data_IF_088056530242
#
_entry.id   IF_088056530242
#
_cell.length_a   1.000
_cell.length_b   1.000
_cell.length_c   1.000
_cell.angle_alpha   90.00
_cell.angle_beta   90.00
_cell.angle_gamma   90.00
#
_symmetry.space_group_name_H-M   'P 1'
#
loop_
_entity.id
_entity.type
_entity.pdbx_description
1 polymer ?
#
# COMPACT_ATOMS: atom_id res chain seq x y z
N UNK A 1 52.87 -2.85 -24.96
CA UNK A 1 51.42 -2.94 -25.25
C UNK A 1 50.27 -3.86 -24.30
N UNK A 2 50.73 -4.74 -24.06
CA UNK A 2 50.20 -6.20 -23.34
C UNK A 2 49.92 -5.48 -22.01
N UNK A 3 50.85 -5.18 -21.07
CA UNK A 3 50.69 -4.43 -20.11
C UNK A 3 49.40 -3.22 -19.61
N UNK A 4 49.44 -2.78 -20.65
CA UNK A 4 48.96 -1.36 -20.67
C UNK A 4 46.98 -1.63 -20.57
N UNK A 5 47.07 -2.63 -21.39
CA UNK A 5 45.62 -3.49 -22.06
C UNK A 5 45.22 -3.91 -20.20
N UNK A 6 45.87 -4.62 -19.64
CA UNK A 6 45.93 -5.35 -18.66
C UNK A 6 45.00 -4.56 -17.74
N UNK A 7 45.90 -3.57 -17.24
CA UNK A 7 45.53 -2.36 -16.29
C UNK A 7 44.51 -1.77 -16.54
N UNK A 8 43.80 -1.03 -17.98
CA UNK A 8 42.82 -1.06 -17.84
C UNK A 8 41.48 -1.57 -17.85
N UNK A 9 41.44 -3.47 -18.34
CA UNK A 9 40.69 -4.34 -18.19
C UNK A 9 40.39 -4.75 -16.75
N UNK A 10 41.84 -4.29 -15.93
CA UNK A 10 41.61 -4.19 -14.00
C UNK A 10 40.81 -3.32 -13.37
N UNK A 11 41.36 -1.85 -14.01
CA UNK A 11 40.27 -0.82 -13.71
C UNK A 11 38.79 -0.85 -13.99
N UNK A 12 38.67 -1.11 -15.18
CA UNK A 12 36.83 -1.23 -15.89
C UNK A 12 36.27 -2.25 -14.77
N UNK A 13 37.01 -3.22 -14.21
CA UNK A 13 36.20 -4.78 -13.51
C UNK A 13 35.65 -3.64 -12.19
N UNK A 14 36.82 -3.25 -11.80
CA UNK A 14 36.81 -2.29 -10.01
C UNK A 14 35.27 -1.43 -10.17
N UNK A 15 34.66 -0.83 -11.70
CA UNK A 15 33.85 -0.02 -11.43
C UNK A 15 32.05 -0.88 -11.53
N UNK A 16 32.24 -2.37 -11.73
CA UNK A 16 30.63 -2.70 -11.73
C UNK A 16 30.16 -2.87 -10.16
N UNK A 17 30.97 -2.75 -9.23
CA UNK A 17 30.57 -3.55 -7.89
C UNK A 17 30.12 -2.29 -7.04
N UNK A 18 29.42 -1.45 -7.50
CA UNK A 18 28.85 -0.34 -6.52
C UNK A 18 27.64 0.01 -6.78
N UNK A 19 26.53 -1.06 -7.73
CA UNK A 19 24.89 -0.53 -7.83
C UNK A 19 24.41 -1.85 -6.26
N UNK A 20 25.09 -1.50 -5.52
CA UNK A 20 24.52 -1.72 -4.40
C UNK A 20 23.23 -1.33 -4.55
N UNK A 21 21.79 -2.19 -4.95
CA UNK A 21 20.25 -2.41 -3.95
C UNK A 21 20.13 -2.10 -3.15
N UNK A 22 20.21 -1.08 -2.51
CA UNK A 22 19.32 -0.35 -1.71
C UNK A 22 18.07 -1.59 -1.05
N UNK A 23 18.29 -2.60 -0.37
CA UNK A 23 17.03 -3.24 -0.01
C UNK A 23 16.57 -2.43 1.20
N UNK A 24 15.45 -1.27 0.71
CA UNK A 24 14.93 -0.60 1.88
C UNK A 24 13.95 -1.48 2.43
N UNK A 25 14.87 -2.14 4.32
CA UNK A 25 14.42 -2.46 4.94
C UNK A 25 13.27 -1.61 5.60
N UNK A 26 11.64 -1.54 5.48
CA UNK A 26 10.46 -1.34 5.84
C UNK A 26 10.40 -2.36 6.64
N UNK A 27 10.58 -1.90 8.05
CA UNK A 27 10.11 -2.69 9.33
C UNK A 27 8.46 -2.79 9.29
N UNK A 28 8.14 -3.90 9.71
CA UNK A 28 6.68 -4.37 10.02
C UNK A 28 5.78 -3.51 11.10
N UNK A 29 6.54 -2.77 11.65
CA UNK A 29 6.05 -1.57 12.43
C UNK A 29 5.74 0.01 12.10
N UNK A 30 5.91 -0.23 10.25
CA UNK A 30 5.56 0.89 9.30
C UNK A 30 4.00 0.80 9.00
N UNK A 31 3.67 -0.68 8.74
CA UNK A 31 2.61 -0.90 8.56
C UNK A 31 1.25 -0.47 9.82
N UNK A 32 1.93 -0.92 10.75
CA UNK A 32 1.49 -1.39 11.79
C UNK A 32 1.30 0.35 12.84
N UNK A 33 0.02 0.59 13.48
CA UNK A 33 -0.07 1.99 14.04
C UNK A 33 0.48 3.15 13.42
N UNK A 34 -0.14 3.31 12.11
CA UNK A 34 0.01 3.92 11.16
C UNK A 34 -1.47 4.96 10.39
N UNK A 35 -1.64 5.37 10.61
CA UNK A 35 -3.32 5.85 10.50
C UNK A 35 -2.63 6.13 8.78
N UNK A 36 -3.45 5.27 7.29
CA UNK A 36 -3.31 5.41 6.37
C UNK A 36 -4.38 5.94 5.39
N UNK A 37 -4.17 7.15 4.68
CA UNK A 37 -4.83 7.88 4.36
C UNK A 37 -5.30 7.74 2.93
N UNK A 38 -6.48 7.12 1.70
CA UNK A 38 -6.90 7.16 0.76
C UNK A 38 -6.27 8.38 -0.01
N UNK A 39 -5.49 8.30 -0.88
CA UNK A 39 -5.35 9.30 -1.53
C UNK A 39 -5.60 9.16 -3.63
N UNK A 40 -5.61 7.90 -3.80
CA UNK A 40 -6.38 7.54 -5.38
C UNK A 40 -6.83 5.68 -5.13
N UNK A 41 -7.68 5.66 -5.85
CA UNK A 41 -7.78 4.37 -6.70
C UNK A 41 -7.32 4.05 -8.00
N UNK A 42 -6.69 2.68 -8.83
CA UNK A 42 -6.02 2.65 -9.53
C UNK A 42 -6.77 1.45 -10.18
N UNK A 43 -7.85 1.47 -11.43
CA UNK A 43 -8.30 0.34 -11.90
C UNK A 43 -7.05 -0.90 -12.49
N UNK A 44 -7.69 -1.93 -11.97
CA UNK A 44 -6.46 -3.36 -11.80
C UNK A 44 -6.14 -3.73 -13.38
N UNK A 45 -7.21 -3.39 -14.39
CA UNK A 45 -7.05 -3.46 -15.69
C UNK A 45 -6.70 -2.68 -16.65
N UNK A 46 -6.96 -0.87 -16.46
CA UNK A 46 -6.89 0.01 -17.51
C UNK A 46 -5.43 0.45 -16.88
N UNK A 47 -5.03 0.23 -15.59
CA UNK A 47 -4.21 1.37 -14.65
C UNK A 47 -4.86 2.47 -14.41
N UNK A 48 -5.93 3.26 -15.02
CA UNK A 48 -6.31 4.27 -14.69
C UNK A 48 -6.76 4.49 -13.44
N UNK A 49 -6.14 6.01 -12.88
CA UNK A 49 -5.55 6.77 -12.26
C UNK A 49 -7.31 7.64 -11.86
N UNK A 50 -7.70 7.56 -10.40
CA UNK A 50 -8.82 8.24 -10.12
C UNK A 50 -8.48 8.99 -8.73
N UNK A 51 -8.21 10.09 -8.68
CA UNK A 51 -8.09 10.55 -7.38
C UNK A 51 -9.14 11.11 -6.10
N UNK A 52 -8.73 10.62 -4.99
CA UNK A 52 -9.17 11.29 -3.89
C UNK A 52 -10.62 12.70 -4.18
N UNK A 53 -11.63 12.70 -4.53
CA UNK A 53 -12.45 13.49 -3.90
C UNK A 53 -11.79 15.13 -2.94
N UNK A 54 -11.41 15.94 -3.70
CA UNK A 54 -10.94 17.04 -2.88
C UNK A 54 -11.60 18.25 -2.15
N UNK A 55 -12.74 17.70 -1.92
CA UNK A 55 -14.12 18.34 -1.94
C UNK A 55 -15.28 17.63 -1.04
N UNK A 56 -14.67 16.07 -0.53
CA UNK A 56 -15.11 15.31 0.63
C UNK A 56 -14.80 16.02 1.37
N UNK A 57 -15.77 15.87 2.70
CA UNK A 57 -15.87 16.20 3.82
C UNK A 57 -14.91 16.16 4.91
N UNK A 58 -14.60 14.55 4.43
CA UNK A 58 -13.65 13.56 5.51
C UNK A 58 -12.80 13.06 4.44
N UNK A 59 -11.50 12.77 5.12
CA UNK A 59 -10.78 11.04 4.31
C UNK A 59 -11.30 10.26 4.63
N UNK A 60 -10.91 9.09 4.18
CA UNK A 60 -11.10 7.73 4.04
C UNK A 60 -9.59 7.54 4.60
N UNK A 61 -9.59 6.50 5.79
CA UNK A 61 -8.82 6.68 6.26
C UNK A 61 -8.60 4.60 6.95
N UNK A 62 -7.59 3.89 7.46
CA UNK A 62 -7.39 2.72 7.47
C UNK A 62 -6.13 2.64 8.65
N UNK A 63 -6.11 1.95 9.54
CA UNK A 63 -5.18 1.62 10.57
C UNK A 63 -5.27 0.27 10.78
N UNK A 64 -4.28 -0.62 10.79
CA UNK A 64 -3.64 -1.93 11.37
C UNK A 64 -2.88 -2.13 12.82
N UNK A 65 -3.59 -2.80 13.20
CA UNK A 65 -3.51 -3.13 14.78
C UNK A 65 -2.03 -3.60 14.95
N UNK A 66 -1.00 -2.89 15.99
CA UNK A 66 0.17 -3.69 16.48
C UNK A 66 -0.23 -5.00 17.20
N UNK A 67 -1.55 -5.11 17.65
CA UNK A 67 -1.72 -5.83 19.36
C UNK A 67 -3.03 -6.84 19.17
N UNK A 68 -3.13 -6.42 18.05
CA UNK A 68 -4.52 -7.40 17.67
C UNK A 68 -4.54 -7.38 16.22
N UNK A 69 -5.38 -8.68 15.59
CA UNK A 69 -5.34 -8.88 14.03
C UNK A 69 -6.64 -7.67 13.43
N UNK A 70 -6.35 -7.17 13.96
CA UNK A 70 -7.73 -5.61 13.26
C UNK A 70 -7.35 -4.72 12.46
N UNK A 71 -7.88 -4.71 11.08
CA UNK A 71 -7.81 -3.15 10.69
C UNK A 71 -9.16 -2.76 10.95
N UNK A 72 -8.57 -1.48 11.29
CA UNK A 72 -9.76 -0.11 11.76
C UNK A 72 -10.30 0.15 10.24
N UNK A 73 -11.13 1.02 9.79
CA UNK A 73 -11.68 1.39 8.45
C UNK A 73 -12.30 2.65 9.30
N UNK A 74 -12.28 4.63 8.49
CA UNK A 74 -13.13 5.39 8.84
C UNK A 74 -13.35 5.93 7.34
N UNK A 75 -14.39 6.18 7.31
CA UNK A 75 -14.73 6.54 5.47
C UNK A 75 -15.61 8.03 6.02
N UNK A 76 -16.19 8.54 5.30
CA UNK A 76 -17.15 9.80 5.00
C UNK A 76 -17.48 9.87 5.91
N UNK A 77 -18.76 9.12 5.60
CA UNK A 77 -19.73 9.00 7.24
C UNK A 77 -19.91 7.69 7.90
N UNK A 78 -19.14 6.31 7.44
CA UNK A 78 -19.21 4.52 7.74
C UNK A 78 -18.02 4.44 8.31
N UNK A 79 -17.63 4.15 9.09
CA UNK A 79 -16.43 3.42 10.13
C UNK A 79 -17.01 2.01 9.65
N UNK A 80 -15.40 1.09 10.64
CA UNK A 80 -15.98 -0.36 10.38
C UNK A 80 -14.53 -0.76 10.64
N UNK A 81 -14.50 -2.64 10.99
CA UNK A 81 -13.66 -2.93 11.36
C UNK A 81 -13.32 -4.78 10.85
N UNK A 82 -12.11 -5.08 10.19
CA UNK A 82 -12.51 -6.60 10.08
C UNK A 82 -10.76 -7.23 10.65
N UNK A 83 -10.82 -8.60 10.93
CA UNK A 83 -9.62 -9.20 10.65
C UNK A 83 -8.75 -8.92 9.35
N UNK A 84 -7.06 -9.17 9.74
CA UNK A 84 -6.26 -9.13 8.84
C UNK A 84 -5.14 -10.18 9.03
N UNK A 85 -4.32 -10.70 7.91
CA UNK A 85 -3.09 -11.05 8.24
C UNK A 85 -2.24 -10.56 6.95
N UNK A 86 -0.80 -10.54 7.77
CA UNK A 86 0.17 -10.45 6.62
C UNK A 86 1.40 -10.78 7.16
N UNK A 87 2.61 -11.03 5.71
CA UNK A 87 4.01 -11.55 5.85
C UNK A 87 4.25 -10.14 5.27
N UNK A 88 5.70 -9.62 6.09
CA UNK A 88 6.50 -9.06 5.35
C UNK A 88 7.63 -9.23 4.73
N UNK A 89 7.53 -10.86 4.68
CA UNK A 89 8.64 -11.34 3.81
C UNK A 89 8.19 -11.66 2.41
N UNK A 90 6.92 -12.18 2.18
CA UNK A 90 6.15 -11.91 0.74
C UNK A 90 5.77 -11.42 0.58
N UNK A 91 5.24 -9.80 1.36
CA UNK A 91 4.19 -9.02 0.89
C UNK A 91 2.83 -9.17 0.75
N UNK A 92 2.64 -10.33 1.05
CA UNK A 92 1.15 -10.84 1.16
C UNK A 92 -0.31 -10.04 2.19
N UNK A 93 -1.19 -9.50 2.07
CA UNK A 93 -2.00 -9.26 2.92
C UNK A 93 -3.06 -9.80 2.33
N UNK A 94 -4.40 -9.88 3.83
CA UNK A 94 -5.64 -10.79 3.65
C UNK A 94 -6.28 -9.84 4.73
N UNK A 95 -7.23 -9.36 4.13
CA UNK A 95 -8.70 -8.67 5.18
C UNK A 95 -9.65 -9.74 4.77
N UNK A 96 -10.49 -10.12 6.35
CA UNK A 96 -11.64 -11.47 6.31
C UNK A 96 -12.55 -10.43 7.14
N UNK A 97 -13.75 -10.81 7.54
CA UNK A 97 -14.80 -10.78 8.74
C UNK A 97 -14.72 -8.72 8.80
N UNK A 98 -14.94 -8.25 7.49
CA UNK A 98 -14.82 -6.36 7.24
C UNK A 98 -16.44 -6.19 7.29
N UNK A 99 -16.47 -5.13 8.83
CA UNK A 99 -17.79 -5.28 8.89
C UNK A 99 -18.23 -3.48 8.78
N UNK A 100 -18.96 -2.99 8.20
CA UNK A 100 -19.26 -1.44 8.12
C UNK A 100 -20.65 -1.20 8.72
N UNK A 101 -21.00 0.11 9.45
CA UNK A 101 -21.98 0.96 9.39
C UNK A 101 -22.18 1.14 7.94
N UNK A 102 -23.88 1.37 7.06
CA UNK A 102 -24.53 1.65 5.70
C UNK A 102 -25.23 2.64 6.42
N UNK A 103 -24.72 4.05 6.02
CA UNK A 103 -24.65 5.08 6.23
C UNK A 103 -24.95 5.99 4.70
N UNK A 104 -26.06 6.12 3.92
CA UNK A 104 -25.94 7.14 2.66
C UNK A 104 -25.25 8.14 2.88
N UNK A 105 -24.29 9.04 2.09
CA UNK A 105 -23.72 10.13 2.05
C UNK A 105 -23.22 11.08 0.89
N UNK A 106 -22.50 11.52 0.68
CA UNK A 106 -22.21 12.23 -0.56
C UNK A 106 -20.48 11.49 -0.76
N UNK A 107 -20.50 11.10 -1.70
CA UNK A 107 -19.26 9.92 -2.63
C UNK A 107 -19.04 8.81 -1.20
N UNK A 108 -20.33 8.20 -1.17
CA UNK A 108 -20.11 7.10 -0.17
C UNK A 108 -19.53 5.88 -1.08
N UNK A 109 -19.83 5.99 -2.51
CA UNK A 109 -18.87 4.95 -3.46
C UNK A 109 -17.66 4.42 -3.11
N UNK A 110 -16.89 5.88 -2.75
CA UNK A 110 -15.63 5.61 -2.21
C UNK A 110 -15.09 4.52 -1.00
N UNK A 111 -16.03 4.83 -0.21
CA UNK A 111 -16.32 3.79 0.63
C UNK A 111 -16.21 2.72 0.50
N UNK A 112 -17.41 2.17 -0.54
CA UNK A 112 -17.60 0.78 -1.12
C UNK A 112 -16.71 0.65 -1.70
N UNK A 113 -15.71 1.69 -2.83
CA UNK A 113 -14.73 1.08 -3.73
C UNK A 113 -13.36 0.91 -2.63
N UNK A 114 -13.33 0.65 -1.14
CA UNK A 114 -12.01 0.75 -0.56
C UNK A 114 -12.37 -0.44 0.63
N UNK A 115 -13.57 -0.44 1.06
CA UNK A 115 -14.19 -2.21 1.79
C UNK A 115 -13.83 -3.06 0.87
N UNK A 116 -15.06 -2.95 -0.40
CA UNK A 116 -14.51 -3.99 -1.46
C UNK A 116 -13.48 -4.18 -1.84
N UNK A 117 -12.13 -3.61 -2.36
CA UNK A 117 -10.86 -3.51 -2.48
C UNK A 117 -10.12 -4.13 -0.99
N UNK A 118 -10.51 -3.93 -0.41
CA UNK A 118 -9.92 -4.46 0.95
C UNK A 118 -10.39 -5.76 1.16
N UNK A 119 -11.42 -6.22 1.18
CA UNK A 119 -11.68 -7.77 1.45
C UNK A 119 -11.00 -8.59 -0.20
N UNK A 120 -10.96 -7.91 -1.13
CA UNK A 120 -10.29 -8.87 -2.38
C UNK A 120 -8.74 -8.27 -2.22
N UNK A 121 -7.87 -8.14 -0.73
CA UNK A 121 -6.60 -7.61 -0.71
C UNK A 121 -5.71 -9.07 -0.99
N UNK A 122 -4.89 -8.92 -1.77
CA UNK A 122 -3.65 -10.39 -2.04
C UNK A 122 -2.63 -9.60 -1.55
N UNK A 123 -1.96 -8.58 -1.77
CA UNK A 123 -0.85 -8.24 -1.37
C UNK A 123 -0.72 -6.68 -0.57
N UNK A 124 0.60 -6.37 -0.68
CA UNK A 124 0.73 -4.63 -0.09
C UNK A 124 2.80 -4.45 -0.59
N UNK A 125 2.61 -3.52 -1.18
CA UNK A 125 4.09 -2.61 -1.12
C UNK A 125 3.86 -1.13 -0.43
N UNK A 126 4.81 -1.06 0.38
CA UNK A 126 4.94 0.21 1.21
C UNK A 126 6.55 1.15 1.34
N UNK A 127 6.27 1.99 1.21
CA UNK A 127 7.39 2.96 1.74
C UNK A 127 7.51 4.29 2.59
N UNK A 128 8.22 4.62 3.24
CA UNK A 128 7.53 5.60 4.56
C UNK A 128 6.42 6.32 4.13
N UNK A 129 6.32 6.76 3.42
CA UNK A 129 4.77 7.58 2.91
C UNK A 129 3.78 7.08 2.40
N UNK A 130 4.18 6.08 1.65
CA UNK A 130 2.80 5.42 0.79
C UNK A 130 3.09 4.23 1.00
N UNK A 131 1.59 3.45 1.09
CA UNK A 131 1.03 2.15 1.01
C UNK A 131 0.28 1.86 0.03
N UNK A 132 0.44 1.05 -0.78
CA UNK A 132 -0.31 0.22 -2.19
C UNK A 132 -0.96 -1.17 -1.31
N UNK A 133 -1.79 -1.36 -1.28
CA UNK A 133 -2.80 -2.78 -1.72
C UNK A 133 -3.26 -3.06 -2.51
N UNK A 134 -2.47 -4.28 -3.02
CA UNK A 134 -3.00 -4.80 -4.12
C UNK A 134 -4.39 -5.62 -4.33
N UNK A 135 -4.92 -5.76 -4.80
CA UNK A 135 -6.47 -6.45 -4.90
C UNK A 135 -6.70 -7.17 -6.11
N UNK A 136 -7.27 -8.23 -6.05
CA UNK A 136 -7.86 -8.94 -6.68
C UNK A 136 -9.18 -8.47 -7.46
N UNK A 137 -9.81 -7.40 -6.39
CA UNK A 137 -11.09 -6.91 -7.43
C UNK A 137 -10.76 -5.57 -8.74
N UNK A 138 -11.63 -4.88 -8.35
CA UNK A 138 -11.57 -4.03 -9.37
C UNK A 138 -10.85 -2.48 -9.62
N UNK A 139 -9.93 -2.55 -8.11
CA UNK A 139 -8.85 -1.43 -8.13
C UNK A 139 -7.91 -1.90 -6.80
N UNK A 140 -6.76 -1.44 -7.33
CA UNK A 140 -5.53 -1.18 -6.41
C UNK A 140 -5.76 0.13 -5.16
N UNK A 141 -5.58 0.16 -4.24
CA UNK A 141 -6.04 1.19 -3.23
C UNK A 141 -4.28 1.78 -2.82
N UNK A 142 -4.32 3.35 -2.88
CA UNK A 142 -2.91 3.92 -3.24
C UNK A 142 -3.39 4.76 -1.63
N UNK A 143 -2.70 4.60 -0.52
CA UNK A 143 -2.54 5.50 0.50
C UNK A 143 -1.26 6.39 0.99
N UNK A 144 -1.49 7.30 1.66
CA UNK A 144 -0.61 7.88 2.07
C UNK A 144 -0.20 7.95 3.45
N UNK A 145 0.68 8.33 4.57
CA UNK A 145 0.57 8.16 5.67
C UNK A 145 0.28 9.64 6.37
N UNK A 146 -0.84 9.76 7.30
CA UNK A 146 -0.83 10.81 8.10
C UNK A 146 -0.30 11.21 8.69
#
# INVERSE_FOLDING_TARGET
MISILKRIIFLLLIFISSFGCEKENHTDADLLKTTWVLSYIQDTKTQAITNYPSDAAKTISIEFSNTSDIVSFWGICNGGSGTYTYSSVTGEIKVTDLITTLIGCKYVEWETYTVQNLYYASSYKMNDKNLIIYSTGAYNLHFTRN
#
